data_IF_524509017309
#
_entry.id   IF_524509017309
#
_cell.length_a   1.000
_cell.length_b   1.000
_cell.length_c   1.000
_cell.angle_alpha   90.00
_cell.angle_beta   90.00
_cell.angle_gamma   90.00
#
_symmetry.space_group_name_H-M   'P 1'
#
loop_
_entity.id
_entity.type
_entity.pdbx_description
1 polymer ?
#
# COMPACT_ATOMS: atom_id res chain seq x y z
N UNK A 1 29.10 -16.35 -8.21
CA UNK A 1 28.09 -16.26 -7.09
C UNK A 1 27.77 -14.94 -6.95
N UNK A 2 28.79 -13.83 -6.55
CA UNK A 2 28.69 -12.16 -6.06
C UNK A 2 28.14 -11.64 -7.41
N UNK A 3 28.43 -12.28 -9.01
CA UNK A 3 28.18 -11.63 -10.18
C UNK A 3 26.62 -12.15 -10.53
N UNK A 4 26.01 -13.16 -10.14
CA UNK A 4 25.03 -13.51 -10.51
C UNK A 4 23.94 -12.99 -9.07
N UNK A 5 24.40 -13.02 -8.16
CA UNK A 5 23.56 -12.32 -7.27
C UNK A 5 23.14 -10.80 -7.51
N UNK A 6 24.40 -9.95 -8.26
CA UNK A 6 24.13 -9.17 -8.65
C UNK A 6 23.02 -8.55 -9.65
N UNK A 7 22.93 -9.37 -10.71
CA UNK A 7 22.27 -9.78 -11.71
C UNK A 7 20.78 -9.97 -11.42
N UNK A 8 20.68 -11.01 -10.33
CA UNK A 8 19.00 -10.74 -10.07
C UNK A 8 18.47 -9.55 -8.87
N UNK A 9 19.82 -9.46 -8.34
CA UNK A 9 19.62 -8.01 -7.93
C UNK A 9 18.83 -7.06 -9.10
N UNK A 10 19.84 -6.58 -10.37
CA UNK A 10 18.91 -5.53 -11.03
C UNK A 10 17.90 -6.12 -11.51
N UNK A 11 17.79 -7.00 -12.16
CA UNK A 11 16.14 -7.73 -12.51
C UNK A 11 14.86 -7.64 -11.22
N UNK A 12 15.61 -7.55 -10.50
CA UNK A 12 14.22 -7.54 -9.11
C UNK A 12 14.26 -6.14 -9.32
N UNK A 13 14.85 -4.98 -9.41
CA UNK A 13 15.27 -3.69 -9.87
C UNK A 13 14.47 -3.06 -11.03
N UNK A 14 14.96 -3.67 -11.76
CA UNK A 14 14.23 -3.01 -13.31
C UNK A 14 12.67 -3.31 -13.07
N UNK A 15 12.28 -4.73 -12.17
CA UNK A 15 10.51 -5.04 -12.38
C UNK A 15 10.07 -3.78 -11.19
N UNK A 16 10.84 -3.82 -10.56
CA UNK A 16 10.43 -2.94 -8.96
C UNK A 16 9.99 -1.28 -9.74
N UNK A 17 11.03 -1.27 -10.32
CA UNK A 17 10.81 0.34 -10.76
C UNK A 17 10.32 0.43 -12.35
N UNK A 18 9.82 -0.43 -12.90
CA UNK A 18 9.45 -0.07 -14.22
C UNK A 18 8.66 0.20 -14.90
N UNK A 19 8.20 1.17 -15.66
CA UNK A 19 7.26 1.95 -16.44
C UNK A 19 6.05 1.55 -16.16
N UNK A 20 5.80 0.44 -15.84
CA UNK A 20 4.08 -0.56 -15.73
C UNK A 20 3.63 -0.14 -14.67
N UNK A 21 4.63 -0.34 -13.74
CA UNK A 21 4.59 -0.21 -11.89
C UNK A 21 4.06 1.41 -11.63
N UNK A 22 4.87 2.54 -12.32
CA UNK A 22 4.44 4.13 -12.15
C UNK A 22 2.88 3.83 -12.86
N UNK A 23 2.75 3.40 -13.70
CA UNK A 23 1.39 3.68 -14.70
C UNK A 23 0.66 2.74 -13.81
N UNK A 24 0.37 2.19 -13.24
CA UNK A 24 0.07 1.22 -12.49
C UNK A 24 -0.48 1.93 -11.22
N UNK A 25 0.23 2.92 -10.36
CA UNK A 25 0.17 3.55 -9.70
C UNK A 25 -0.62 5.00 -10.22
N UNK A 26 -0.08 5.11 -10.74
CA UNK A 26 -0.88 6.80 -11.33
C UNK A 26 -2.70 6.27 -11.79
N UNK A 27 -2.58 5.01 -12.43
CA UNK A 27 -4.32 4.57 -12.95
C UNK A 27 -5.05 4.43 -11.25
N UNK A 28 -4.34 4.22 -11.08
CA UNK A 28 -5.42 3.47 -9.44
C UNK A 28 -5.12 5.05 -8.68
N UNK A 29 -4.54 6.11 -8.33
CA UNK A 29 -4.63 7.46 -7.97
C UNK A 29 -5.40 7.94 -8.51
N UNK A 30 -5.72 8.26 -9.88
CA UNK A 30 -6.91 8.54 -10.74
C UNK A 30 -8.12 8.06 -10.34
N UNK A 31 -8.00 6.80 -10.38
CA UNK A 31 -9.23 5.83 -10.22
C UNK A 31 -9.78 6.13 -8.67
N UNK A 32 -9.38 6.25 -8.06
CA UNK A 32 -9.92 7.11 -6.77
C UNK A 32 -9.42 8.11 -6.47
N UNK A 33 -9.23 9.01 -6.87
CA UNK A 33 -9.49 10.31 -7.26
C UNK A 33 -11.03 10.67 -7.81
N UNK A 34 -11.44 10.03 -8.91
CA UNK A 34 -12.77 10.13 -9.44
C UNK A 34 -13.46 9.59 -8.47
N UNK A 35 -13.52 8.15 -7.71
CA UNK A 35 -14.51 7.53 -7.01
C UNK A 35 -14.59 8.46 -5.70
N UNK A 36 -13.81 9.31 -5.22
CA UNK A 36 -13.71 9.92 -4.25
C UNK A 36 -14.06 11.15 -4.37
N UNK A 37 -14.86 11.55 -5.73
CA UNK A 37 -15.12 12.76 -6.02
C UNK A 37 -14.14 13.72 -5.35
N UNK A 38 -13.50 13.78 -6.39
CA UNK A 38 -11.87 14.93 -5.79
C UNK A 38 -11.72 15.05 -4.13
N UNK A 39 -11.47 14.06 -3.44
CA UNK A 39 -11.66 13.39 -2.01
C UNK A 39 -10.35 14.62 -1.54
N UNK A 40 -9.33 14.90 -2.25
CA UNK A 40 -8.19 15.86 -1.87
C UNK A 40 -9.09 17.22 -1.77
N UNK A 41 -9.33 17.72 -2.07
CA UNK A 41 -10.23 19.18 -1.87
C UNK A 41 -10.84 19.27 -0.38
N UNK A 42 -11.56 18.24 -0.39
CA UNK A 42 -12.36 18.17 1.05
C UNK A 42 -11.21 17.26 2.04
N UNK A 43 -10.24 16.94 1.93
CA UNK A 43 -9.44 16.33 2.85
C UNK A 43 -8.66 17.58 3.36
N UNK A 44 -8.23 18.32 2.41
CA UNK A 44 -7.47 20.03 2.52
C UNK A 44 -8.42 20.91 3.14
N UNK A 45 -9.34 21.06 2.70
CA UNK A 45 -10.24 21.74 3.88
C UNK A 45 -10.25 21.63 5.37
N UNK A 46 -11.17 20.15 5.30
CA UNK A 46 -11.04 19.25 6.51
C UNK A 46 -10.07 19.19 7.33
N UNK A 47 -9.14 19.18 6.97
CA UNK A 47 -7.78 18.71 7.34
C UNK A 47 -7.11 19.97 8.35
N UNK A 48 -7.30 21.05 7.21
CA UNK A 48 -6.68 22.27 8.44
C UNK A 48 -7.84 22.72 9.62
N UNK A 49 -8.68 22.21 9.50
CA UNK A 49 -9.87 23.00 10.36
C UNK A 49 -9.39 21.85 12.01
N UNK A 50 -8.92 20.39 11.52
CA UNK A 50 -8.93 19.51 12.62
C UNK A 50 -7.49 19.76 12.89
N UNK A 51 -6.10 19.95 12.24
CA UNK A 51 -4.99 20.57 12.85
C UNK A 51 -5.53 21.75 13.63
N UNK A 52 -6.14 22.80 13.11
CA UNK A 52 -6.54 23.92 14.32
C UNK A 52 -7.20 23.35 15.98
N UNK A 53 -7.16 22.30 15.67
CA UNK A 53 -8.32 22.21 17.08
C UNK A 53 -9.36 22.05 17.18
N UNK A 54 -10.22 22.68 16.05
CA UNK A 54 -11.78 22.55 15.69
C UNK A 54 -12.59 21.42 16.71
N UNK A 55 -11.65 20.49 16.51
CA UNK A 55 -12.81 18.75 16.88
C UNK A 55 -11.88 18.80 17.73
N UNK A 56 -11.15 19.52 18.55
CA UNK A 56 -10.10 18.54 20.02
C UNK A 56 -11.55 18.77 20.98
N UNK A 57 -11.86 17.61 21.89
CA UNK A 57 -12.59 17.99 23.08
C UNK A 57 -11.70 17.60 23.99
N UNK A 58 -11.90 17.97 25.15
CA UNK A 58 -10.49 17.82 26.42
C UNK A 58 -10.94 16.59 26.80
N UNK A 59 -11.74 16.01 26.39
CA UNK A 59 -11.97 14.29 27.10
C UNK A 59 -11.94 13.41 26.42
N UNK A 60 -11.60 13.53 25.02
CA UNK A 60 -11.21 12.51 24.24
C UNK A 60 -10.13 11.89 24.68
N UNK A 61 -10.17 10.28 24.43
CA UNK A 61 -9.08 9.36 24.79
C UNK A 61 -8.22 9.43 23.62
N UNK A 62 -6.55 9.59 24.02
CA UNK A 62 -5.77 9.79 23.16
C UNK A 62 -4.53 10.41 23.66
N UNK A 63 -2.97 9.86 23.35
CA UNK A 63 -1.76 11.14 24.43
C UNK A 63 -1.69 12.25 23.73
N UNK A 64 -1.70 12.68 23.07
CA UNK A 64 -1.30 13.64 21.57
C UNK A 64 -2.55 13.77 21.20
N UNK A 65 -2.43 15.43 20.84
CA UNK A 65 -3.20 16.11 19.93
C UNK A 65 -3.11 15.94 18.17
N UNK A 66 -4.21 16.51 17.70
CA UNK A 66 -3.97 16.01 16.25
C UNK A 66 -2.97 17.05 15.37
N UNK A 67 -2.37 18.36 16.06
CA UNK A 67 -1.25 18.81 15.26
C UNK A 67 0.09 17.79 15.76
N UNK A 68 0.05 17.07 17.47
CA UNK A 68 1.30 16.65 17.43
C UNK A 68 1.00 14.92 16.81
N UNK A 69 0.19 14.33 16.78
CA UNK A 69 0.18 13.40 15.32
C UNK A 69 0.68 13.46 14.12
N UNK A 70 0.30 14.60 13.54
CA UNK A 70 0.65 14.98 12.23
C UNK A 70 1.92 15.52 12.49
N UNK A 71 2.72 16.22 13.28
CA UNK A 71 4.22 16.35 13.31
C UNK A 71 4.65 15.09 12.79
N UNK A 72 4.52 14.01 14.01
CA UNK A 72 4.60 12.46 14.43
C UNK A 72 4.62 12.03 13.09
N UNK A 73 3.92 11.78 12.58
CA UNK A 73 3.81 10.95 11.65
C UNK A 73 4.19 11.94 9.83
N UNK A 74 4.65 13.46 9.90
CA UNK A 74 5.40 13.40 8.82
C UNK A 74 7.00 13.40 9.55
N UNK A 75 7.41 13.34 10.51
CA UNK A 75 8.96 13.01 10.68
C UNK A 75 9.52 11.91 10.87
N UNK A 76 8.23 11.02 10.57
CA UNK A 76 8.67 9.03 10.45
C UNK A 76 8.80 8.89 9.05
N UNK A 77 7.81 9.76 7.94
CA UNK A 77 7.64 10.10 6.77
C UNK A 77 8.60 10.51 6.00
N UNK A 78 9.47 11.65 6.11
CA UNK A 78 10.41 12.70 5.94
C UNK A 78 11.73 11.51 5.57
N UNK A 79 12.24 11.15 4.97
CA UNK A 79 13.88 9.83 4.65
C UNK A 79 14.14 10.31 3.68
N UNK A 80 15.39 10.04 3.67
CA UNK A 80 16.83 10.09 2.65
C UNK A 80 15.76 10.20 1.46
N UNK A 81 15.12 9.13 0.93
CA UNK A 81 14.20 9.21 -0.30
C UNK A 81 13.71 10.34 -1.15
N UNK A 82 13.29 11.08 0.11
CA UNK A 82 12.41 12.35 -0.10
C UNK A 82 13.28 14.00 -0.18
N UNK A 83 14.51 13.31 0.20
CA UNK A 83 15.50 14.78 0.15
C UNK A 83 16.55 14.28 -1.11
N UNK A 84 17.52 13.21 -0.83
CA UNK A 84 18.57 12.76 -1.39
C UNK A 84 17.84 12.22 -2.90
N UNK A 85 16.70 11.59 -2.82
CA UNK A 85 16.27 10.85 -4.28
C UNK A 85 15.68 11.78 -5.14
N UNK A 86 15.15 13.05 -4.20
CA UNK A 86 14.37 14.42 -5.21
C UNK A 86 15.43 15.21 -5.72
N UNK A 87 16.64 15.57 -4.56
CA UNK A 87 17.65 16.22 -5.47
C UNK A 87 18.42 15.50 -6.70
N UNK A 88 18.26 13.89 -6.81
CA UNK A 88 18.94 13.54 -7.67
C UNK A 88 17.73 12.87 -9.36
N UNK A 89 16.46 12.96 -8.94
CA UNK A 89 15.74 13.48 -9.62
C UNK A 89 15.60 14.81 -10.47
N UNK A 90 16.16 15.69 -9.96
CA UNK A 90 15.73 17.24 -10.23
C UNK A 90 17.43 17.06 -11.20
N UNK A 91 18.71 16.94 -10.69
CA UNK A 91 19.57 16.71 -11.54
C UNK A 91 19.51 16.08 -12.68
N UNK A 92 19.00 14.89 -12.69
CA UNK A 92 18.55 13.98 -14.06
C UNK A 92 17.31 14.74 -15.04
N UNK A 93 16.21 15.04 -14.35
CA UNK A 93 15.30 15.52 -15.38
C UNK A 93 15.09 17.00 -15.18
N UNK A 94 15.95 17.73 -14.63
CA UNK A 94 16.01 18.96 -14.99
C UNK A 94 14.24 19.65 -14.04
N UNK A 95 14.41 20.80 -14.20
CA UNK A 95 12.78 21.84 -13.50
C UNK A 95 11.52 20.96 -13.85
N UNK A 96 11.64 20.32 -15.56
CA UNK A 96 10.40 19.46 -15.69
C UNK A 96 10.03 18.44 -14.46
N UNK A 97 10.89 17.84 -14.02
CA UNK A 97 10.96 16.66 -12.73
C UNK A 97 9.95 17.34 -11.54
N UNK A 98 10.24 18.32 -11.51
CA UNK A 98 9.43 18.97 -10.34
C UNK A 98 7.72 19.15 -10.56
N UNK A 99 7.84 19.52 -11.64
CA UNK A 99 6.23 19.61 -11.81
C UNK A 99 5.70 18.25 -11.72
N UNK A 100 6.09 17.45 -12.42
CA UNK A 100 5.33 15.67 -13.05
C UNK A 100 5.45 15.67 -10.65
N UNK A 101 7.00 15.66 -10.19
CA UNK A 101 6.26 15.23 -8.90
C UNK A 101 4.88 15.88 -8.40
N UNK A 102 4.46 17.35 -8.72
CA UNK A 102 3.61 17.75 -7.75
C UNK A 102 2.30 17.37 -8.38
N UNK A 103 2.22 16.98 -9.84
CA UNK A 103 1.03 16.11 -10.42
C UNK A 103 0.97 14.78 -9.59
N UNK A 104 1.97 13.86 -9.50
CA UNK A 104 2.21 12.68 -9.04
C UNK A 104 1.31 12.49 -7.18
N UNK A 105 1.88 13.34 -6.90
CA UNK A 105 1.84 13.97 -5.48
C UNK A 105 0.61 14.17 -5.60
N UNK A 106 0.02 15.51 -5.75
CA UNK A 106 -1.48 15.63 -5.80
C UNK A 106 -2.35 14.08 -5.80
N UNK A 107 -2.19 13.45 -7.02
CA UNK A 107 -2.85 12.05 -7.32
C UNK A 107 -2.74 10.96 -6.39
N UNK A 108 -1.25 10.95 -5.82
CA UNK A 108 -0.77 10.15 -4.82
C UNK A 108 -1.74 10.26 -3.05
N UNK A 109 -2.32 11.30 -2.91
CA UNK A 109 -3.38 12.11 -1.52
C UNK A 109 -4.03 11.59 -1.56
N UNK A 110 -4.65 10.76 -2.77
CA UNK A 110 -6.25 9.93 -2.50
C UNK A 110 -5.55 8.57 -2.36
N UNK A 111 -4.47 8.12 -2.59
CA UNK A 111 -3.94 6.64 -2.25
C UNK A 111 -4.01 6.83 -0.83
N UNK A 112 -2.96 8.07 -0.73
CA UNK A 112 -2.85 8.02 1.31
C UNK A 112 -3.97 8.67 1.98
N UNK A 113 -4.89 8.83 1.96
CA UNK A 113 -6.48 9.43 2.15
C UNK A 113 -7.09 8.04 2.52
N UNK A 114 -7.12 7.33 1.11
CA UNK A 114 -7.91 5.32 1.01
C UNK A 114 -7.12 4.61 1.82
N UNK A 115 -5.69 4.69 1.99
CA UNK A 115 -5.29 3.82 3.55
C UNK A 115 -5.31 3.99 4.66
N UNK A 116 -5.05 5.42 5.49
CA UNK A 116 -5.72 5.81 6.27
C UNK A 116 -6.87 5.70 6.88
N UNK A 117 -7.94 5.85 6.04
CA UNK A 117 -9.15 5.84 6.07
C UNK A 117 -9.47 3.60 5.95
N UNK A 118 -8.92 3.34 5.39
CA UNK A 118 -8.93 1.92 5.87
C UNK A 118 -8.39 1.38 7.18
N UNK A 119 -7.28 2.00 7.66
CA UNK A 119 -6.90 1.83 8.43
C UNK A 119 -7.39 1.99 10.06
N UNK A 120 -8.45 3.36 9.77
CA UNK A 120 -8.83 3.59 10.87
C UNK A 120 -10.55 2.86 11.12
N UNK A 121 -11.23 2.45 9.58
CA UNK A 121 -11.94 1.49 10.10
C UNK A 121 -12.10 0.46 10.26
N UNK A 122 -10.33 -0.60 9.86
CA UNK A 122 -10.51 -1.94 10.97
C UNK A 122 -9.42 -1.71 12.01
N UNK A 123 -9.32 -1.02 12.60
CA UNK A 123 -8.13 -0.71 13.81
C UNK A 123 -9.22 -1.81 15.11
N UNK A 124 -8.52 -2.30 15.93
CA UNK A 124 -8.82 -2.63 16.77
C UNK A 124 -9.21 -1.87 18.29
N UNK A 125 -10.40 -1.82 18.61
CA UNK A 125 -10.76 -0.96 19.55
C UNK A 125 -11.33 -1.93 21.12
N UNK A 126 -10.88 -3.03 20.91
CA UNK A 126 -11.31 -3.76 22.22
C UNK A 126 -10.98 -3.31 23.76
N UNK A 127 -9.59 -2.03 23.52
CA UNK A 127 -9.22 -1.44 24.59
C UNK A 127 -9.17 0.03 24.26
N UNK A 128 -10.46 0.85 24.56
CA UNK A 128 -10.46 2.34 24.78
C UNK A 128 -9.25 3.03 24.83
N UNK A 129 -8.26 2.29 25.77
CA UNK A 129 -7.09 3.21 26.32
C UNK A 129 -5.69 3.12 25.06
N UNK A 130 -5.94 1.52 24.16
CA UNK A 130 -5.09 1.13 23.77
C UNK A 130 -5.41 0.70 21.79
N UNK A 131 -6.14 1.49 21.46
CA UNK A 131 -6.33 1.39 20.01
C UNK A 131 -5.48 0.65 18.92
N UNK A 132 -5.29 -0.09 19.00
CA UNK A 132 -4.70 -0.80 17.56
C UNK A 132 -5.00 -0.69 16.30
N UNK A 133 -4.07 0.14 15.49
CA UNK A 133 -4.93 -0.37 13.81
C UNK A 133 -3.16 0.15 12.78
N UNK A 134 -3.19 -0.06 11.58
CA UNK A 134 -2.92 -0.33 10.48
C UNK A 134 -2.78 -1.21 9.33
N UNK A 135 -2.06 -1.83 8.76
CA UNK A 135 -2.19 -2.51 7.33
C UNK A 135 -2.61 -3.59 7.47
N UNK A 136 -1.78 -4.37 8.83
CA UNK A 136 -2.16 -5.70 8.89
C UNK A 136 -3.32 -5.82 9.82
N UNK A 137 -3.98 -4.98 10.34
CA UNK A 137 -5.56 -5.25 10.78
C UNK A 137 -6.67 -5.21 9.66
N UNK A 138 -6.40 -4.50 8.73
CA UNK A 138 -7.20 -3.90 7.25
C UNK A 138 -6.62 -5.46 6.70
N UNK A 139 -5.57 -5.70 6.36
CA UNK A 139 -5.66 -6.83 5.43
C UNK A 139 -6.27 -8.17 6.24
N UNK A 140 -6.16 -8.18 7.80
CA UNK A 140 -7.00 -9.63 8.49
C UNK A 140 -8.05 -9.00 8.70
N UNK A 141 -8.46 -8.24 8.75
CA UNK A 141 -10.14 -8.08 9.25
C UNK A 141 -11.10 -7.76 7.79
N UNK A 142 -9.99 -6.82 6.49
CA UNK A 142 -10.79 -7.23 5.59
C UNK A 142 -11.12 -8.13 4.42
N UNK A 143 -9.76 -9.51 4.60
CA UNK A 143 -10.06 -10.46 4.05
C UNK A 143 -10.82 -11.47 4.56
N UNK A 144 -10.56 -11.31 5.77
CA UNK A 144 -11.41 -12.27 6.67
C UNK A 144 -12.90 -11.59 5.96
N UNK A 145 -13.63 -10.61 6.77
CA UNK A 145 -14.83 -10.36 5.61
C UNK A 145 -15.39 -10.25 4.36
N UNK A 146 -14.52 -10.05 3.28
CA UNK A 146 -14.78 -10.58 1.87
C UNK A 146 -14.59 -12.05 1.95
N UNK A 147 -14.04 -12.70 2.51
CA UNK A 147 -14.18 -14.08 2.36
C UNK A 147 -14.98 -14.92 2.80
N UNK A 148 -15.49 -14.24 3.75
CA UNK A 148 -16.90 -14.68 4.16
C UNK A 148 -18.16 -14.18 3.37
N UNK A 149 -18.24 -12.87 2.88
CA UNK A 149 -19.03 -12.64 2.39
C UNK A 149 -19.16 -12.78 0.81
N UNK A 150 -17.19 -12.37 -0.02
CA UNK A 150 -17.64 -13.32 -1.09
C UNK A 150 -16.54 -14.29 -1.52
N UNK A 151 -17.12 -15.89 -0.83
CA UNK A 151 -15.71 -17.00 -1.31
C UNK A 151 -15.02 -17.05 -2.31
N UNK A 152 -16.41 -16.54 -3.48
CA UNK A 152 -16.19 -17.34 -5.13
C UNK A 152 -15.04 -15.77 -5.63
N UNK A 153 -15.29 -14.88 -5.40
CA UNK A 153 -14.29 -13.44 -5.49
C UNK A 153 -12.96 -13.82 -4.93
N UNK A 154 -13.13 -14.61 -3.79
CA UNK A 154 -11.96 -14.85 -3.47
C UNK A 154 -10.56 -16.01 -4.12
N UNK A 155 -11.67 -16.67 -4.13
CA UNK A 155 -11.09 -18.43 -5.02
C UNK A 155 -10.90 -17.09 -6.40
N UNK A 156 -11.86 -16.62 -7.40
CA UNK A 156 -11.35 -16.18 -8.24
C UNK A 156 -10.23 -15.44 -8.35
N UNK A 157 -9.63 -14.30 -7.46
CA UNK A 157 -8.37 -13.67 -7.50
C UNK A 157 -6.68 -14.26 -7.06
N UNK A 158 -7.54 -15.53 -6.16
CA UNK A 158 -6.39 -16.16 -5.55
C UNK A 158 -5.50 -16.71 -7.41
N UNK A 159 -7.57 -17.71 -8.04
CA UNK A 159 -6.58 -18.22 -9.09
C UNK A 159 -5.81 -17.21 -10.31
N UNK A 160 -6.79 -15.82 -10.18
CA UNK A 160 -6.17 -14.86 -11.17
C UNK A 160 -4.51 -14.51 -10.73
N UNK A 161 -4.21 -14.60 -9.38
CA UNK A 161 -3.27 -14.24 -9.18
C UNK A 161 -2.05 -15.35 -8.87
N UNK A 162 -2.29 -16.60 -9.23
CA UNK A 162 -1.70 -17.63 -9.34
C UNK A 162 -1.24 -17.68 -10.86
N UNK A 163 -1.82 -17.69 -11.36
CA UNK A 163 -1.60 -17.55 -13.10
C UNK A 163 -0.96 -16.48 -13.81
N UNK A 164 -1.32 -15.50 -12.62
CA UNK A 164 0.17 -14.25 -13.09
C UNK A 164 1.23 -14.30 -12.81
N UNK A 165 1.64 -15.13 -11.66
CA UNK A 165 2.93 -15.50 -11.15
C UNK A 165 3.36 -16.63 -12.05
N UNK A 166 2.73 -17.56 -12.39
CA UNK A 166 3.38 -18.60 -13.26
C UNK A 166 3.44 -18.07 -14.90
N UNK A 167 2.44 -17.01 -15.18
CA UNK A 167 2.82 -16.60 -16.50
C UNK A 167 4.38 -15.48 -16.40
N UNK A 168 4.45 -14.85 -14.99
CA UNK A 168 5.68 -14.07 -14.76
C UNK A 168 7.22 -15.07 -14.77
N UNK A 169 6.33 -16.35 -13.84
CA UNK A 169 7.66 -17.03 -13.99
C UNK A 169 7.92 -17.83 -15.59
N UNK A 170 7.50 -18.27 -16.14
CA UNK A 170 7.34 -18.58 -17.63
C UNK A 170 8.20 -17.20 -18.77
N UNK A 171 7.82 -15.64 -18.30
CA UNK A 171 8.61 -14.85 -18.99
C UNK A 171 10.01 -14.94 -19.13
N UNK A 172 10.11 -14.94 -17.30
CA UNK A 172 11.45 -14.63 -16.92
C UNK A 172 12.71 -16.16 -17.05
N UNK A 173 12.52 -17.05 -17.88
CA UNK A 173 13.20 -18.06 -18.13
C UNK A 173 14.52 -18.55 -17.47
N UNK A 174 14.09 -18.55 -16.02
CA UNK A 174 15.48 -19.83 -15.41
C UNK A 174 14.62 -20.82 -14.74
N UNK A 175 14.70 -21.80 -14.94
CA UNK A 175 14.49 -22.85 -14.52
C UNK A 175 13.80 -23.03 -12.71
N UNK A 176 14.69 -22.28 -12.07
CA UNK A 176 14.43 -21.87 -10.76
C UNK A 176 13.30 -20.71 -10.20
N UNK A 177 13.55 -19.69 -11.18
CA UNK A 177 12.05 -19.20 -11.00
C UNK A 177 10.89 -19.57 -11.40
N UNK A 178 11.10 -20.39 -12.21
CA UNK A 178 10.01 -21.03 -12.91
C UNK A 178 9.36 -21.90 -11.58
N UNK A 179 10.54 -22.74 -11.16
CA UNK A 179 10.19 -23.78 -10.01
C UNK A 179 9.55 -22.73 -8.31
N UNK A 180 10.07 -21.83 -8.25
CA UNK A 180 9.82 -21.04 -6.84
C UNK A 180 8.21 -20.20 -7.43
N UNK A 181 8.15 -19.76 -8.64
CA UNK A 181 6.88 -19.35 -8.60
C UNK A 181 5.69 -20.13 -8.93
N UNK A 182 5.85 -21.10 -9.56
CA UNK A 182 5.12 -22.22 -9.09
C UNK A 182 4.49 -23.58 -7.87
N UNK A 183 5.39 -23.14 -7.04
CA UNK A 183 5.14 -23.53 -5.59
C UNK A 183 4.69 -21.89 -4.57
N UNK A 184 4.88 -20.78 -4.83
CA UNK A 184 4.22 -19.65 -4.29
C UNK A 184 2.77 -19.68 -4.94
N UNK A 185 2.73 -20.04 -6.54
CA UNK A 185 1.19 -20.22 -6.94
C UNK A 185 0.29 -20.94 -6.34
N UNK A 186 1.27 -22.61 -6.02
CA UNK A 186 0.14 -23.05 -5.52
C UNK A 186 0.16 -23.16 -4.18
N UNK A 187 0.82 -22.52 -3.05
CA UNK A 187 0.75 -22.21 -2.07
C UNK A 187 -0.54 -20.95 -1.94
N UNK A 188 -0.55 -20.62 -2.88
CA UNK A 188 -1.62 -19.20 -2.87
C UNK A 188 -3.22 -19.85 -3.43
N UNK A 189 -2.91 -20.89 -4.20
CA UNK A 189 -4.50 -21.92 -4.68
C UNK A 189 -4.68 -22.81 -3.60
N UNK A 190 -3.99 -22.92 -2.60
CA UNK A 190 -3.92 -23.91 -1.38
C UNK A 190 -4.76 -22.95 -0.43
N UNK A 191 -4.21 -21.86 -0.15
CA UNK A 191 -4.52 -20.59 0.82
C UNK A 191 -6.02 -19.94 0.22
N UNK A 192 -6.60 -19.76 -0.92
CA UNK A 192 -7.43 -19.58 -1.47
C UNK A 192 -8.94 -20.86 -1.24
N UNK A 193 -8.13 -21.85 -1.45
CA UNK A 193 -9.38 -22.56 -1.06
C UNK A 193 -9.41 -23.03 0.49
N UNK A 194 -8.67 -22.74 1.32
CA UNK A 194 -8.75 -23.27 2.79
C UNK A 194 -9.38 -21.53 3.45
N UNK A 195 -10.36 -21.09 3.17
CA UNK A 195 -11.05 -20.39 3.88
C UNK A 195 -9.95 -19.23 4.03
N UNK A 196 -10.89 -17.69 3.21
CA UNK A 196 -9.40 -16.41 3.60
C UNK A 196 -9.37 -16.11 4.66
N UNK A 197 -9.86 -16.85 5.72
CA UNK A 197 -9.46 -16.43 7.04
C UNK A 197 -8.00 -16.77 7.40
N UNK A 198 -7.75 -17.78 6.81
CA UNK A 198 -6.25 -18.37 6.45
C UNK A 198 -5.18 -17.52 6.21
N UNK A 199 -5.94 -16.56 5.25
CA UNK A 199 -4.98 -16.36 4.03
C UNK A 199 -5.14 -15.11 4.89
N UNK A 200 -5.65 -14.20 5.41
CA UNK A 200 -5.49 -13.14 6.39
C UNK A 200 -4.98 -13.15 7.41
N UNK A 201 -4.49 -14.26 7.96
CA UNK A 201 -3.92 -14.77 9.23
C UNK A 201 -2.38 -14.86 8.63
N UNK A 202 -1.95 -15.81 7.64
CA UNK A 202 -0.41 -15.91 6.99
C UNK A 202 -0.10 -14.52 6.98
N UNK A 203 -0.53 -13.48 5.62
CA UNK A 203 -0.19 -12.70 5.62
C UNK A 203 -0.14 -11.23 6.86
N UNK A 204 -1.14 -11.63 7.81
CA UNK A 204 -1.29 -10.76 8.68
C UNK A 204 0.54 -11.45 9.96
N UNK A 205 0.26 -12.28 9.92
CA UNK A 205 1.28 -12.75 10.77
C UNK A 205 3.03 -12.60 10.12
N UNK A 206 2.77 -12.32 9.07
CA UNK A 206 4.88 -11.61 7.75
C UNK A 206 4.83 -10.03 8.30
N UNK A 207 3.86 -9.27 9.04
CA UNK A 207 3.72 -7.97 9.16
C UNK A 207 3.88 -8.12 10.43
#
# INVERSE_FOLDING_TARGET
MMEDLNEYIGHLNDILFSTWVVYALLITGVLFTVWTIIGQYRALTHGVAVIRGKYDEKGDPGAINHFQALSAALSATVGLGNIGGVAVAVALGGPGAVFWMWIIGFIGMTLKMTEVTQSMLYRNTDDPDNPHGGPMFVVHKGLKKAATENRMLCIAASVIFALVFVWGGFMWGGPIAITICSVIALALLILGFMNGAALGAVIGGIF
#
